data_IF_255176685814
#
_entry.id   IF_255176685814
#
_cell.length_a   1.000
_cell.length_b   1.000
_cell.length_c   1.000
_cell.angle_alpha   90.00
_cell.angle_beta   90.00
_cell.angle_gamma   90.00
#
_symmetry.space_group_name_H-M   'P 1'
#
loop_
_entity.id
_entity.type
_entity.pdbx_description
1 polymer ?
#
# COMPACT_ATOMS: atom_id res chain seq x y z
N UNK A 1 -31.61 0.05 21.75
CA UNK A 1 -30.58 0.37 20.46
C UNK A 1 -31.07 -0.80 19.27
N UNK A 2 -31.25 -0.66 18.07
CA UNK A 2 -31.24 -1.89 17.24
C UNK A 2 -30.00 -2.47 17.28
N UNK A 3 -29.27 -3.52 17.54
CA UNK A 3 -27.81 -4.40 17.53
C UNK A 3 -27.28 -3.81 15.66
N UNK A 4 -26.72 -3.46 15.32
CA UNK A 4 -26.02 -3.33 13.96
C UNK A 4 -24.50 -3.70 13.90
N UNK A 5 -24.23 -4.86 12.42
CA UNK A 5 -23.34 -4.98 12.56
C UNK A 5 -22.41 -4.68 11.87
N UNK A 6 -21.27 -5.18 11.59
CA UNK A 6 -20.46 -4.20 10.55
C UNK A 6 -19.03 -5.26 9.79
N UNK A 7 -18.88 -5.63 9.20
CA UNK A 7 -18.17 -7.18 8.50
C UNK A 7 -17.32 -6.12 7.87
N UNK A 8 -15.92 -6.72 8.52
CA UNK A 8 -14.65 -5.54 7.85
C UNK A 8 -13.90 -7.20 6.74
N UNK A 9 -13.45 -6.88 5.92
CA UNK A 9 -12.97 -8.37 4.76
C UNK A 9 -11.26 -7.90 4.86
N UNK A 10 -10.59 -8.50 5.42
CA UNK A 10 -8.81 -8.23 5.37
C UNK A 10 -8.54 -7.19 7.07
N UNK A 11 -7.78 -7.98 7.66
CA UNK A 11 -6.96 -7.04 8.90
C UNK A 11 -5.79 -6.79 9.10
N UNK A 12 -5.57 -6.69 7.73
CA UNK A 12 -4.03 -5.84 7.85
C UNK A 12 -4.36 -4.13 8.67
N UNK A 13 -3.67 -3.76 8.15
CA UNK A 13 -3.44 -2.12 9.00
C UNK A 13 -4.58 -1.52 9.05
N UNK A 14 -5.53 -1.20 7.39
CA UNK A 14 -6.33 -0.61 7.04
C UNK A 14 -7.41 -1.39 7.52
N UNK A 15 -7.98 -2.49 7.68
CA UNK A 15 -9.09 -2.49 8.66
C UNK A 15 -9.03 -2.71 9.96
N UNK A 16 -7.92 -3.32 10.34
CA UNK A 16 -7.64 -2.81 11.74
C UNK A 16 -7.65 -1.51 12.62
N UNK A 17 -7.05 -0.62 11.64
CA UNK A 17 -7.49 0.87 12.05
C UNK A 17 -8.56 1.26 11.70
N UNK A 18 -9.28 1.00 10.91
CA UNK A 18 -11.19 1.34 10.66
C UNK A 18 -12.24 0.18 12.10
N UNK A 19 -11.57 -0.85 12.30
CA UNK A 19 -11.99 -1.07 13.49
C UNK A 19 -12.01 -0.73 14.71
N UNK A 20 -10.27 -0.43 14.71
CA UNK A 20 -10.18 0.39 16.25
C UNK A 20 -10.80 1.70 16.60
N UNK A 21 -11.32 2.37 14.82
CA UNK A 21 -11.69 3.96 14.97
C UNK A 21 -13.80 3.57 15.53
N UNK A 22 -13.98 2.98 14.73
CA UNK A 22 -15.12 2.74 15.15
C UNK A 22 -15.35 2.09 16.27
N UNK A 23 -14.23 1.25 16.90
CA UNK A 23 -14.60 0.84 18.64
C UNK A 23 -14.83 2.05 19.30
N UNK A 24 -13.39 3.34 18.81
CA UNK A 24 -13.32 4.49 19.71
C UNK A 24 -14.55 5.20 19.70
N UNK A 25 -15.29 5.06 18.68
CA UNK A 25 -16.60 6.11 18.84
C UNK A 25 -17.81 5.81 18.34
N UNK A 26 -17.73 4.33 18.63
CA UNK A 26 -19.08 3.56 18.52
C UNK A 26 -19.92 3.40 19.84
N UNK A 27 -20.99 3.38 19.59
CA UNK A 27 -22.02 3.11 21.14
C UNK A 27 -22.48 1.73 21.28
N UNK A 28 -23.30 1.39 22.08
CA UNK A 28 -23.42 0.13 22.23
C UNK A 28 -24.64 -0.69 21.21
N UNK A 29 -24.83 -1.68 20.71
CA UNK A 29 -25.34 -2.18 20.18
C UNK A 29 -24.65 -2.51 18.76
N UNK A 30 -23.20 -2.31 18.35
CA UNK A 30 -22.71 -1.84 17.50
C UNK A 30 -21.70 -3.15 17.87
N UNK A 31 -21.69 -3.98 16.61
CA UNK A 31 -21.28 -5.10 16.20
C UNK A 31 -19.64 -5.02 15.40
N UNK A 32 -18.76 -5.18 15.54
CA UNK A 32 -17.62 -5.22 14.20
C UNK A 32 -16.98 -6.62 14.16
N UNK A 33 -16.94 -7.16 13.49
CA UNK A 33 -16.26 -8.27 12.59
C UNK A 33 -15.66 -8.43 11.83
N UNK A 34 -13.87 -8.69 12.16
CA UNK A 34 -12.51 -8.49 11.20
C UNK A 34 -12.71 -9.96 10.82
N UNK A 35 -12.53 -10.16 9.49
CA UNK A 35 -11.91 -11.50 8.77
C UNK A 35 -11.29 -11.26 8.58
N UNK A 36 -9.98 -11.89 8.90
CA UNK A 36 -8.10 -12.34 8.62
C UNK A 36 -8.14 -13.25 9.22
N UNK A 37 -7.67 -14.22 7.77
CA UNK A 37 -7.13 -15.71 7.82
C UNK A 37 -5.32 -15.66 9.05
N UNK A 38 -5.16 -14.40 9.27
CA UNK A 38 -3.72 -14.45 9.59
C UNK A 38 -3.87 -14.62 11.16
N UNK A 39 -3.09 -15.40 12.32
CA UNK A 39 -3.61 -15.53 13.46
C UNK A 39 -3.70 -13.94 14.40
N UNK A 40 -2.70 -12.94 13.38
CA UNK A 40 -2.68 -11.47 14.80
C UNK A 40 -3.58 -10.67 12.96
N UNK A 41 -4.32 -9.49 14.08
CA UNK A 41 -4.27 -8.39 13.24
C UNK A 41 -3.07 -7.49 13.00
N UNK A 42 -3.43 -5.93 12.46
CA UNK A 42 -2.71 -5.08 12.27
C UNK A 42 -1.17 -5.08 11.14
N UNK A 43 -1.12 -6.35 10.93
CA UNK A 43 -0.01 -6.65 10.18
C UNK A 43 0.24 -6.29 8.92
N UNK A 44 -0.46 -6.70 7.96
CA UNK A 44 -0.82 -6.85 6.29
C UNK A 44 0.54 -7.18 5.54
N UNK A 45 0.14 -6.80 4.70
CA UNK A 45 1.49 -6.75 3.45
C UNK A 45 2.62 -6.56 4.04
N UNK A 46 2.51 -5.33 4.43
CA UNK A 46 3.13 -4.04 4.66
C UNK A 46 4.18 -4.73 5.90
N UNK A 47 3.65 -4.90 6.70
CA UNK A 47 4.08 -4.86 8.45
C UNK A 47 4.54 -6.54 9.26
N UNK A 48 3.94 -7.43 7.86
CA UNK A 48 4.05 -8.91 8.43
C UNK A 48 5.62 -9.52 7.99
N UNK A 49 5.92 -8.04 7.53
CA UNK A 49 7.87 -9.37 7.47
C UNK A 49 8.40 -9.51 8.78
N UNK A 50 9.42 -10.43 8.42
CA UNK A 50 10.08 -11.16 9.70
C UNK A 50 11.46 -10.71 9.23
N UNK A 51 11.69 -10.01 8.39
CA UNK A 51 13.44 -9.65 7.88
C UNK A 51 14.23 -8.24 8.72
N UNK A 52 14.83 -8.39 9.67
CA UNK A 52 15.10 -7.07 10.44
C UNK A 52 15.72 -6.11 10.06
N UNK A 53 16.25 -6.18 8.37
CA UNK A 53 16.66 -5.26 7.04
C UNK A 53 15.28 -4.39 6.66
N UNK A 54 14.29 -5.05 7.26
CA UNK A 54 12.84 -4.25 6.04
C UNK A 54 12.59 -3.20 7.52
N UNK A 55 12.97 -1.69 6.90
CA UNK A 55 12.49 -0.87 7.81
C UNK A 55 11.26 -0.28 7.15
N UNK A 56 10.68 0.76 8.29
CA UNK A 56 9.51 1.85 7.84
C UNK A 56 10.10 2.82 7.02
N UNK A 57 9.79 3.57 6.06
CA UNK A 57 9.83 4.38 5.14
C UNK A 57 10.11 5.46 5.65
N UNK A 58 9.15 5.93 6.21
CA UNK A 58 8.78 7.69 6.76
C UNK A 58 9.38 7.37 8.89
N UNK A 59 9.99 8.49 9.32
CA UNK A 59 10.15 8.24 10.32
C UNK A 59 9.06 7.91 11.29
N UNK A 60 9.27 7.12 12.49
CA UNK A 60 8.18 7.00 13.40
C UNK A 60 7.38 7.91 13.64
N UNK A 61 7.48 8.95 14.34
CA UNK A 61 7.08 10.31 14.40
C UNK A 61 6.08 10.52 13.60
N UNK A 62 6.23 10.08 12.26
CA UNK A 62 4.83 10.27 11.53
C UNK A 62 4.40 9.02 10.74
N UNK A 63 4.48 8.45 11.89
CA UNK A 63 3.51 6.69 11.43
C UNK A 63 2.48 6.90 12.56
N UNK A 64 1.30 6.88 12.11
CA UNK A 64 -0.05 7.51 13.53
C UNK A 64 -1.44 6.77 12.59
N UNK A 65 -2.12 6.12 13.27
CA UNK A 65 -3.39 5.87 13.06
C UNK A 65 -4.42 6.83 13.27
N UNK A 66 -3.62 8.39 13.83
CA UNK A 66 -4.79 9.49 13.15
C UNK A 66 -3.77 9.95 13.41
N UNK A 67 -4.35 12.10 12.84
CA UNK A 67 -3.57 12.92 12.76
C UNK A 67 -3.37 13.35 14.12
N UNK A 68 -4.49 13.46 15.08
CA UNK A 68 -4.49 13.70 16.78
C UNK A 68 -3.45 12.75 17.23
N UNK A 69 -3.08 11.78 16.93
CA UNK A 69 -1.77 10.79 17.24
C UNK A 69 -0.64 10.81 16.60
N UNK A 70 -0.41 12.19 16.16
CA UNK A 70 1.28 12.20 15.63
C UNK A 70 2.34 11.76 17.06
N UNK A 71 3.87 11.39 17.03
CA UNK A 71 4.68 11.21 17.34
C UNK A 71 3.91 9.88 18.12
N UNK A 72 2.63 8.89 18.66
CA UNK A 72 2.64 8.13 19.63
C UNK A 72 3.34 6.89 19.15
N UNK A 73 3.19 6.43 18.05
CA UNK A 73 4.21 5.50 17.70
C UNK A 73 5.79 6.00 18.55
N UNK A 74 6.48 6.87 17.79
CA UNK A 74 7.53 7.19 18.00
C UNK A 74 7.86 7.29 19.48
N UNK A 75 7.00 7.37 20.41
CA UNK A 75 6.67 7.61 21.60
C UNK A 75 7.08 6.29 22.44
N UNK A 76 5.82 5.51 21.81
CA UNK A 76 5.57 4.31 22.09
C UNK A 76 6.83 3.17 21.87
N UNK A 77 7.41 3.53 20.93
CA UNK A 77 8.58 2.56 20.51
C UNK A 77 10.04 2.43 21.01
N UNK A 78 9.94 4.21 21.28
CA UNK A 78 11.49 4.43 22.61
C UNK A 78 11.20 3.82 23.57
N UNK A 79 9.83 3.48 24.52
CA UNK A 79 9.43 2.71 25.44
C UNK A 79 9.26 1.38 25.56
N UNK A 80 9.51 1.23 24.55
CA UNK A 80 9.32 -0.56 24.44
C UNK A 80 10.76 -0.80 24.73
N UNK A 81 11.00 -2.16 24.66
CA UNK A 81 11.92 -3.26 24.52
C UNK A 81 13.00 -3.40 23.52
N UNK A 82 11.90 -3.04 22.48
CA UNK A 82 12.85 -3.47 21.27
C UNK A 82 13.95 -2.02 20.69
N UNK A 83 13.47 -1.10 21.41
CA UNK A 83 14.10 -0.35 21.33
C UNK A 83 15.82 -0.28 21.48
N UNK A 84 16.55 -0.32 22.52
CA UNK A 84 17.60 -0.71 22.85
C UNK A 84 17.83 -2.18 22.27
N UNK A 85 16.85 -2.75 21.72
CA UNK A 85 17.42 -4.25 21.44
C UNK A 85 17.92 -4.07 19.45
N UNK A 86 17.51 -2.52 18.99
CA UNK A 86 17.73 -2.19 17.55
C UNK A 86 18.56 -0.64 17.59
N UNK A 87 19.68 -1.18 17.76
CA UNK A 87 20.37 0.24 17.41
C UNK A 87 20.68 1.03 16.62
N UNK A 88 20.44 0.05 15.60
CA UNK A 88 20.33 0.99 13.70
C UNK A 88 18.91 1.57 13.72
N UNK A 89 17.76 1.47 14.71
CA UNK A 89 16.52 2.04 13.92
C UNK A 89 16.55 3.72 14.53
N UNK A 90 17.28 4.24 15.31
CA UNK A 90 17.67 5.74 15.63
C UNK A 90 18.86 6.08 14.72
N UNK A 91 18.85 7.02 13.46
CA UNK A 91 19.43 7.58 13.02
C UNK A 91 20.54 8.88 13.49
N UNK A 92 21.70 8.59 13.10
CA UNK A 92 22.24 10.32 13.03
C UNK A 92 22.09 11.72 13.33
N UNK A 93 20.62 11.73 12.51
CA UNK A 93 19.94 13.04 13.42
C UNK A 93 18.77 12.82 14.05
N UNK A 94 18.70 11.62 14.74
CA UNK A 94 18.05 11.43 16.09
C UNK A 94 16.61 10.46 15.60
N UNK A 95 16.21 10.77 14.20
CA UNK A 95 15.20 10.38 13.77
C UNK A 95 15.03 9.15 13.58
N UNK A 96 13.97 8.16 14.47
CA UNK A 96 14.08 6.37 14.55
C UNK A 96 13.28 6.04 13.24
N UNK A 97 13.58 4.55 12.83
CA UNK A 97 13.19 4.27 11.37
C UNK A 97 13.35 2.83 11.84
N UNK A 98 11.81 2.51 12.64
CA UNK A 98 11.91 0.96 13.16
C UNK A 98 11.61 -0.36 12.41
N UNK A 99 11.69 -1.74 12.60
CA UNK A 99 11.43 -3.08 11.57
C UNK A 99 10.35 -2.71 11.33
N UNK A 100 9.70 -2.78 10.31
CA UNK A 100 8.40 -2.85 10.01
C UNK A 100 7.38 -3.62 10.89
N UNK A 101 7.91 -4.31 11.68
CA UNK A 101 7.05 -5.35 12.76
C UNK A 101 6.39 -4.56 13.47
N UNK A 102 7.46 -3.97 14.16
CA UNK A 102 7.48 -3.09 15.45
C UNK A 102 5.79 -1.86 15.05
N UNK A 103 5.55 -1.22 14.03
CA UNK A 103 4.81 -0.59 13.90
C UNK A 103 3.66 -1.63 13.89
N UNK A 104 3.44 -2.64 13.04
CA UNK A 104 2.38 -3.75 13.05
C UNK A 104 1.82 -4.19 14.47
N UNK A 105 2.80 -4.53 15.20
CA UNK A 105 2.90 -4.46 16.75
C UNK A 105 2.26 -3.42 17.79
N UNK A 106 2.60 -2.05 17.59
CA UNK A 106 1.89 -0.97 17.93
C UNK A 106 0.49 -1.19 17.90
N UNK A 107 0.12 -1.44 16.34
CA UNK A 107 -0.86 -1.18 15.86
C UNK A 107 -2.33 -2.05 16.56
N UNK A 108 -1.42 -3.37 16.67
CA UNK A 108 -2.32 -4.55 17.38
C UNK A 108 -2.39 -4.23 19.08
N UNK A 109 -1.37 -3.81 19.54
CA UNK A 109 -1.84 -3.36 20.81
C UNK A 109 -3.15 -2.53 21.23
N UNK A 110 -3.14 -1.07 19.92
CA UNK A 110 -4.46 -0.07 20.24
C UNK A 110 -5.79 -0.86 19.99
N UNK A 111 -5.39 -2.31 18.79
CA UNK A 111 -6.60 -2.77 18.88
C UNK A 111 -7.45 -3.73 20.15
N UNK A 112 -6.38 -4.33 20.84
CA UNK A 112 -6.09 -4.70 22.05
C UNK A 112 -7.05 -3.71 23.15
N UNK A 113 -6.00 -2.50 23.13
CA UNK A 113 -6.90 -1.84 24.10
C UNK A 113 -8.18 -1.00 23.82
N UNK A 114 -8.75 -0.95 22.35
CA UNK A 114 -10.08 -0.45 22.04
C UNK A 114 -10.77 -1.74 22.38
N UNK A 115 -10.44 -3.04 21.97
CA UNK A 115 -11.11 -4.30 22.34
C UNK A 115 -12.00 -4.74 23.69
N UNK A 116 -10.95 -4.02 24.78
CA UNK A 116 -10.65 -3.95 26.01
C UNK A 116 -11.84 -2.56 26.59
N UNK A 117 -12.10 -1.77 26.14
CA UNK A 117 -12.47 -0.53 26.76
C UNK A 117 -13.65 0.27 26.24
N UNK A 118 -13.78 -0.71 24.55
CA UNK A 118 -14.85 -0.10 24.27
C UNK A 118 -16.70 -0.74 24.58
N UNK A 119 -17.69 -0.08 24.48
CA UNK A 119 -18.88 -0.24 24.43
C UNK A 119 -18.99 -1.27 23.04
N UNK A 120 -18.31 -0.97 21.96
CA UNK A 120 -18.68 -1.88 21.12
C UNK A 120 -17.55 -3.32 20.72
N UNK A 121 -18.65 -4.70 20.39
CA UNK A 121 -18.36 -5.66 20.35
C UNK A 121 -17.16 -6.09 19.19
N UNK A 122 -16.34 -6.47 19.73
CA UNK A 122 -14.82 -6.09 18.34
C UNK A 122 -14.58 -7.88 18.02
N UNK A 123 -14.99 -8.19 17.46
CA UNK A 123 -14.29 -9.95 16.75
C UNK A 123 -13.40 -10.14 15.70
N UNK A 124 -12.55 -11.22 16.09
CA UNK A 124 -11.38 -11.45 14.99
C UNK A 124 -11.63 -12.59 14.86
N UNK A 125 -12.61 -13.03 13.37
CA UNK A 125 -12.92 -14.74 12.70
C UNK A 125 -11.14 -14.54 12.20
N UNK A 126 -10.59 -16.00 12.46
CA UNK A 126 -9.38 -16.60 11.29
C UNK A 126 -10.10 -17.62 10.44
N UNK A 127 -10.26 -16.43 9.36
CA UNK A 127 -10.82 -16.98 8.56
C UNK A 127 -10.81 -16.65 7.17
N UNK A 128 -10.50 -16.68 5.82
CA UNK A 128 -10.87 -16.19 4.28
C UNK A 128 -12.20 -16.15 4.31
N UNK A 129 -12.84 -14.64 3.99
CA UNK A 129 -13.92 -14.83 3.20
C UNK A 129 -13.49 -14.94 1.70
N UNK A 130 -15.22 -15.77 1.07
CA UNK A 130 -15.08 -16.60 -0.44
C UNK A 130 -16.32 -15.90 -0.91
N UNK A 131 -17.19 -15.25 -0.59
CA UNK A 131 -18.53 -15.10 -0.85
C UNK A 131 -19.16 -13.79 0.18
N UNK A 132 -20.14 -12.90 -0.67
CA UNK A 132 -21.06 -12.15 -0.39
C UNK A 132 -22.32 -12.63 -0.81
N UNK A 133 -23.23 -13.42 0.17
CA UNK A 133 -24.93 -13.89 -0.53
C UNK A 133 -26.03 -13.35 0.34
N UNK A 134 -26.93 -12.76 0.00
CA UNK A 134 -28.11 -12.14 0.64
C UNK A 134 -27.71 -10.87 1.87
N UNK A 135 -26.69 -10.10 1.72
CA UNK A 135 -25.67 -9.68 2.81
C UNK A 135 -24.94 -10.08 3.98
N UNK A 136 -24.71 -11.47 3.76
CA UNK A 136 -24.39 -12.16 4.62
C UNK A 136 -22.37 -12.61 3.97
N UNK A 137 -21.69 -12.45 4.64
CA UNK A 137 -20.07 -12.88 4.47
C UNK A 137 -20.12 -13.87 4.47
N UNK A 138 -19.68 -14.91 3.46
CA UNK A 138 -19.35 -16.23 3.77
C UNK A 138 -18.12 -16.63 4.00
N UNK A 139 -17.79 -17.63 4.75
CA UNK A 139 -16.10 -17.70 5.30
C UNK A 139 -15.96 -18.98 4.55
N UNK A 140 -14.42 -19.47 4.39
CA UNK A 140 -14.58 -20.71 3.57
C UNK A 140 -14.51 -21.76 4.42
N UNK A 141 -14.80 -21.67 6.00
CA UNK A 141 -15.14 -22.53 6.56
C UNK A 141 -16.59 -22.87 6.27
N UNK A 142 -17.76 -22.13 5.80
CA UNK A 142 -18.39 -22.30 5.68
C UNK A 142 -19.55 -21.62 6.78
N UNK A 143 -19.30 -20.54 7.83
CA UNK A 143 -19.63 -19.70 8.20
C UNK A 143 -20.47 -18.69 7.79
N UNK A 144 -21.35 -18.15 8.34
CA UNK A 144 -21.78 -16.34 7.52
C UNK A 144 -22.12 -15.50 8.41
N UNK A 145 -21.36 -14.59 7.98
CA UNK A 145 -21.88 -13.57 9.03
C UNK A 145 -22.62 -12.48 8.15
N UNK A 146 -24.37 -12.31 8.79
CA UNK A 146 -25.23 -11.07 8.18
C UNK A 146 -24.46 -10.07 8.51
N UNK A 147 -24.75 -9.04 7.72
CA UNK A 147 -24.17 -7.38 7.80
C UNK A 147 -25.00 -6.58 7.35
N UNK A 148 -25.17 -5.31 8.54
CA UNK A 148 -25.74 -4.27 7.94
C UNK A 148 -24.60 -3.60 6.54
N UNK A 149 -23.28 -3.77 6.88
CA UNK A 149 -22.04 -3.25 5.91
C UNK A 149 -21.02 -4.00 5.94
N UNK A 150 -20.73 -4.40 4.60
CA UNK A 150 -19.75 -5.06 4.32
C UNK A 150 -18.67 -3.85 4.32
N UNK A 151 -17.11 -4.01 4.59
CA UNK A 151 -15.96 -3.20 4.05
C UNK A 151 -15.13 -4.10 3.77
N UNK A 152 -14.72 -3.94 2.19
CA UNK A 152 -13.53 -4.27 1.98
C UNK A 152 -12.50 -3.55 2.43
N UNK A 153 -11.45 -4.26 3.37
CA UNK A 153 -10.00 -3.24 3.39
C UNK A 153 -8.82 -4.26 2.89
N UNK A 154 -8.96 -4.83 1.49
CA UNK A 154 -8.13 -5.34 0.82
C UNK A 154 -7.55 -4.69 -0.01
N UNK A 155 -5.88 -4.84 0.37
CA UNK A 155 -4.67 -4.12 0.03
C UNK A 155 -4.45 -4.45 -1.50
N UNK A 156 -3.57 -5.33 -1.76
CA UNK A 156 -3.16 -4.97 -3.10
C UNK A 156 -2.67 -6.68 -3.12
N UNK A 157 -2.57 -7.28 -4.68
CA UNK A 157 -2.21 -8.52 -4.73
C UNK A 157 -0.64 -8.79 -4.82
N UNK A 158 0.11 -9.74 -5.24
CA UNK A 158 1.62 -9.12 -5.62
C UNK A 158 1.71 -8.80 -6.77
N UNK A 159 3.36 -8.69 -6.70
CA UNK A 159 3.50 -8.46 -8.16
C UNK A 159 3.33 -9.53 -9.38
N UNK A 160 2.91 -9.21 -10.19
CA UNK A 160 2.68 -10.04 -11.59
C UNK A 160 4.51 -10.26 -11.95
N UNK A 161 4.40 -11.28 -12.64
CA UNK A 161 5.77 -11.51 -13.27
C UNK A 161 5.27 -11.06 -14.87
N UNK A 162 6.56 -10.71 -15.38
CA UNK A 162 6.43 -10.08 -16.70
C UNK A 162 5.64 -11.31 -17.48
N UNK A 163 5.27 -11.29 -18.43
CA UNK A 163 4.77 -12.54 -19.43
C UNK A 163 5.71 -13.15 -20.28
N UNK A 164 7.00 -12.41 -20.73
CA UNK A 164 8.44 -13.03 -21.14
C UNK A 164 9.11 -13.73 -20.30
N UNK A 165 8.96 -13.58 -19.12
CA UNK A 165 9.39 -14.23 -18.40
C UNK A 165 8.59 -15.45 -17.32
N UNK A 166 7.36 -15.16 -17.07
CA UNK A 166 6.41 -16.27 -16.75
C UNK A 166 6.13 -17.46 -17.90
N UNK A 167 6.28 -17.09 -19.51
CA UNK A 167 6.75 -17.89 -19.90
C UNK A 167 7.60 -18.64 -20.08
N UNK A 168 9.04 -18.28 -20.19
CA UNK A 168 10.41 -19.01 -20.31
C UNK A 168 10.66 -19.57 -19.14
N UNK A 169 10.50 -18.90 -17.55
CA UNK A 169 10.63 -19.47 -16.13
C UNK A 169 9.65 -19.84 -15.31
N UNK A 170 8.52 -20.01 -15.83
CA UNK A 170 7.22 -19.92 -15.09
C UNK A 170 7.61 -21.67 -13.90
N UNK A 171 8.26 -22.28 -14.22
CA UNK A 171 8.88 -23.23 -12.94
C UNK A 171 10.02 -23.63 -12.92
N UNK A 172 11.15 -22.49 -13.35
CA UNK A 172 12.44 -22.56 -13.50
C UNK A 172 12.52 -22.13 -11.74
N UNK A 173 14.16 -23.12 -11.28
CA UNK A 173 14.18 -22.97 -9.55
C UNK A 173 15.17 -21.72 -9.53
N UNK A 174 15.40 -20.98 -10.78
CA UNK A 174 16.15 -19.71 -10.44
C UNK A 174 15.44 -18.67 -9.92
N UNK A 175 14.02 -18.80 -10.89
CA UNK A 175 12.49 -17.59 -10.78
C UNK A 175 12.15 -17.25 -9.41
N UNK A 176 12.03 -16.06 -8.27
CA UNK A 176 11.56 -15.97 -7.22
C UNK A 176 10.48 -14.41 -7.99
N UNK A 177 9.81 -15.11 -8.28
CA UNK A 177 7.78 -14.37 -9.28
C UNK A 177 7.80 -13.70 -7.68
N UNK A 178 8.27 -13.96 -6.22
CA UNK A 178 7.57 -13.18 -5.32
C UNK A 178 8.13 -12.79 -4.06
N UNK A 179 8.95 -12.42 -3.78
CA UNK A 179 10.00 -12.08 -3.07
C UNK A 179 9.30 -11.66 -1.59
N UNK A 180 8.03 -11.78 -1.47
CA UNK A 180 7.42 -11.80 0.09
C UNK A 180 7.21 -13.05 -0.03
N UNK A 181 7.03 -13.67 -0.62
CA UNK A 181 7.16 -15.40 0.16
C UNK A 181 7.88 -15.62 1.61
N UNK A 182 7.10 -16.25 2.43
CA UNK A 182 8.13 -17.00 3.45
C UNK A 182 9.16 -17.59 2.70
N UNK A 183 10.54 -17.43 3.25
CA UNK A 183 11.91 -17.83 2.82
C UNK A 183 11.96 -17.83 1.06
N UNK A 184 11.36 -16.57 0.70
CA UNK A 184 11.54 -16.55 -0.93
C UNK A 184 13.24 -16.53 -1.29
N UNK A 185 13.81 -16.02 -0.61
CA UNK A 185 15.15 -15.62 -0.56
C UNK A 185 16.19 -16.48 -0.16
N UNK A 186 15.89 -17.03 0.71
CA UNK A 186 16.47 -18.87 1.83
C UNK A 186 17.55 -19.16 0.19
N UNK A 187 16.73 -19.80 -0.93
CA UNK A 187 17.33 -20.51 -2.06
C UNK A 187 18.59 -19.67 -2.85
N UNK A 188 18.43 -18.30 -2.82
CA UNK A 188 19.83 -17.35 -3.04
C UNK A 188 21.74 -17.68 -2.35
N UNK A 189 22.29 -18.50 -3.25
CA UNK A 189 23.12 -18.93 -2.21
C UNK A 189 24.05 -17.59 -2.31
N UNK A 190 25.28 -17.31 -1.24
CA UNK A 190 26.18 -16.71 -1.32
C UNK A 190 27.17 -16.12 -2.38
N UNK A 191 27.32 -16.65 -3.35
CA UNK A 191 27.74 -16.32 -4.28
C UNK A 191 27.22 -16.27 -5.83
N UNK A 192 26.05 -16.44 -5.54
CA UNK A 192 24.76 -16.36 -6.99
C UNK A 192 25.45 -15.06 -7.60
N UNK A 193 24.77 -15.31 -9.03
CA UNK A 193 24.36 -13.96 -9.56
C UNK A 193 23.51 -13.30 -9.83
N UNK A 194 22.44 -12.48 -9.29
CA UNK A 194 20.89 -12.16 -9.02
C UNK A 194 20.92 -11.07 -9.88
N UNK A 195 20.16 -11.34 -10.70
CA UNK A 195 18.70 -10.19 -11.87
C UNK A 195 17.46 -9.90 -10.73
N UNK A 196 17.54 -8.66 -10.14
CA UNK A 196 16.41 -8.15 -9.89
C UNK A 196 15.86 -7.14 -11.27
N UNK A 197 14.42 -7.54 -10.93
CA UNK A 197 13.31 -6.72 -11.90
C UNK A 197 12.62 -5.58 -11.46
N UNK A 198 12.86 -4.23 -11.33
CA UNK A 198 12.08 -3.21 -10.88
C UNK A 198 13.48 -2.73 -9.81
N UNK A 199 12.97 -1.27 -9.96
CA UNK A 199 13.91 -0.60 -8.75
C UNK A 199 13.79 0.17 -7.93
N UNK A 200 12.26 0.24 -7.35
CA UNK A 200 11.88 0.29 -6.46
C UNK A 200 11.81 0.36 -4.99
N UNK A 201 10.96 0.81 -3.87
CA UNK A 201 11.28 -0.12 -2.70
C UNK A 201 11.47 -1.32 -2.38
N UNK A 202 10.92 -2.10 -3.25
CA UNK A 202 10.59 -3.72 -3.10
C UNK A 202 12.26 -4.04 -3.51
N UNK A 203 12.70 -3.65 -4.53
CA UNK A 203 14.21 -3.88 -4.73
C UNK A 203 15.23 -3.67 -3.67
N UNK A 204 14.77 -2.69 -2.97
CA UNK A 204 15.27 -1.88 -1.95
C UNK A 204 15.63 -3.12 -0.46
N UNK A 205 14.67 -3.49 -0.28
CA UNK A 205 14.47 -4.16 0.97
C UNK A 205 15.14 -5.41 0.37
N UNK A 206 14.90 -5.96 -0.55
CA UNK A 206 15.62 -7.78 -1.47
C UNK A 206 17.05 -7.78 -1.05
N UNK A 207 17.63 -6.26 -1.34
CA UNK A 207 18.99 -6.39 -2.02
C UNK A 207 19.75 -6.05 -0.26
N UNK A 208 18.85 -5.38 0.94
CA UNK A 208 18.78 -5.27 2.37
C UNK A 208 19.18 -6.67 2.93
N UNK A 209 18.01 -7.12 2.17
CA UNK A 209 17.73 -8.61 3.03
C UNK A 209 18.86 -9.65 2.76
N UNK A 210 19.75 -9.37 0.88
CA UNK A 210 20.80 -10.22 0.48
C UNK A 210 21.87 -9.40 1.25
N UNK A 211 21.77 -8.55 2.01
CA UNK A 211 23.17 -8.11 2.34
C UNK A 211 23.63 -8.48 3.47
N UNK A 212 22.40 -8.43 4.44
CA UNK A 212 22.48 -8.96 5.88
C UNK A 212 22.43 -10.46 5.49
N UNK A 213 21.93 -10.95 4.97
CA UNK A 213 22.26 -13.04 5.08
C UNK A 213 23.20 -12.66 4.00
N UNK A 214 24.31 -12.20 3.94
CA UNK A 214 25.93 -12.35 3.48
C UNK A 214 26.07 -12.35 2.82
N UNK A 215 25.35 -12.11 1.36
CA UNK A 215 25.18 -12.41 0.06
C UNK A 215 26.87 -11.95 -0.32
N UNK A 216 27.81 -12.46 -1.25
CA UNK A 216 28.29 -11.62 -1.70
C UNK A 216 28.83 -12.29 -3.63
N UNK A 217 28.09 -12.16 -4.09
CA UNK A 217 27.48 -12.30 -5.89
C UNK A 217 27.15 -11.35 -6.11
N UNK A 218 27.36 -11.41 -7.37
CA UNK A 218 27.11 -10.04 -8.42
C UNK A 218 25.11 -9.70 -8.36
N UNK A 219 25.02 -8.43 -7.81
CA UNK A 219 23.52 -7.85 -7.80
C UNK A 219 23.59 -7.07 -9.29
N UNK A 220 22.58 -7.37 -9.84
CA UNK A 220 21.90 -6.67 -11.17
C UNK A 220 20.72 -6.03 -10.91
N UNK A 221 20.21 -4.89 -10.50
CA UNK A 221 18.71 -4.44 -10.12
C UNK A 221 18.28 -3.49 -12.07
N UNK A 222 18.00 -4.06 -12.99
CA UNK A 222 17.41 -3.20 -13.85
C UNK A 222 15.67 -2.66 -13.52
N UNK A 223 15.61 -1.48 -14.64
CA UNK A 223 13.86 -1.18 -14.86
C UNK A 223 14.56 -0.14 -16.21
N UNK A 224 13.17 -0.20 -16.52
CA UNK A 224 13.30 0.91 -17.46
C UNK A 224 13.73 2.04 -17.64
N UNK A 225 14.04 2.94 -16.38
CA UNK A 225 14.51 4.25 -16.54
C UNK A 225 15.87 4.22 -15.24
N UNK A 226 15.98 3.06 -14.37
CA UNK A 226 16.74 2.49 -13.91
C UNK A 226 17.01 3.75 -12.78
N UNK A 227 15.85 4.45 -12.04
CA UNK A 227 15.37 5.06 -11.43
C UNK A 227 14.96 4.18 -9.65
N UNK A 228 15.87 4.71 -8.48
CA UNK A 228 16.10 4.36 -7.06
C UNK A 228 15.06 5.41 -6.52
N UNK A 229 14.70 4.98 -5.37
CA UNK A 229 13.55 5.77 -4.59
C UNK A 229 14.82 6.63 -3.95
N UNK A 230 14.22 7.84 -3.13
CA UNK A 230 14.88 9.07 -3.20
C UNK A 230 15.23 9.11 -1.50
N UNK A 231 16.54 9.24 -1.42
CA UNK A 231 16.46 9.13 0.61
C UNK A 231 15.51 10.20 1.05
N UNK A 232 15.14 10.03 2.84
CA UNK A 232 14.53 11.06 3.12
C UNK A 232 15.63 12.07 3.49
N UNK A 233 14.44 12.93 4.40
CA UNK A 233 14.74 14.53 4.88
C UNK A 233 15.68 14.35 5.71
N UNK A 234 17.28 14.47 6.45
CA UNK A 234 18.08 14.47 7.31
C UNK A 234 17.63 16.11 8.07
N UNK A 235 17.87 15.93 9.13
CA UNK A 235 17.44 17.32 10.09
C UNK A 235 16.47 17.64 10.32
N UNK A 236 16.31 19.08 11.03
CA UNK A 236 15.22 19.54 10.77
C UNK A 236 15.05 21.54 10.06
N UNK A 237 13.82 21.22 9.12
CA UNK A 237 13.68 22.44 8.20
C UNK A 237 12.41 22.77 8.54
N UNK A 238 12.01 24.29 8.48
CA UNK A 238 10.53 24.79 8.56
C UNK A 238 9.75 24.37 8.00
N UNK A 239 8.65 24.27 7.94
CA UNK A 239 7.69 23.52 6.93
C UNK A 239 7.46 24.82 5.92
N UNK A 240 7.50 23.93 4.22
CA UNK A 240 7.09 24.83 3.47
C UNK A 240 5.87 24.71 2.62
N UNK A 241 4.55 25.37 2.58
CA UNK A 241 3.63 25.10 2.01
C UNK A 241 3.04 26.10 1.02
N UNK A 242 2.36 25.00 0.13
CA UNK A 242 2.07 25.65 -1.46
C UNK A 242 1.21 26.78 -1.26
N UNK A 243 0.73 27.69 -2.21
CA UNK A 243 -0.06 28.71 -2.48
C UNK A 243 -0.88 28.32 -2.98
N UNK A 244 -1.89 27.74 -2.83
CA UNK A 244 -3.16 26.22 -3.87
C UNK A 244 -4.44 27.43 -4.02
N UNK A 245 -4.53 28.81 -3.82
CA UNK A 245 -5.04 29.67 -4.10
C UNK A 245 -4.67 30.25 -5.80
N UNK A 246 -3.21 30.19 -5.96
CA UNK A 246 -2.46 30.29 -7.42
C UNK A 246 -3.29 29.96 -8.21
N UNK A 247 -3.48 30.45 -9.48
CA UNK A 247 -3.99 29.64 -10.57
C UNK A 247 -2.56 28.57 -11.26
N UNK A 248 -3.29 27.72 -11.30
CA UNK A 248 -2.54 26.76 -12.79
C UNK A 248 -3.61 25.94 -12.99
N UNK A 249 -3.20 25.81 -13.83
CA UNK A 249 -4.19 24.36 -15.16
C UNK A 249 -4.45 23.38 -14.65
N UNK A 250 -5.35 22.38 -14.30
CA UNK A 250 -5.82 20.97 -13.68
C UNK A 250 -5.51 19.60 -14.47
N UNK A 251 -4.33 19.85 -15.17
CA UNK A 251 -3.16 18.87 -15.63
C UNK A 251 -1.81 18.58 -15.61
N UNK A 252 -1.87 17.05 -15.71
CA UNK A 252 -0.89 16.96 -15.66
C UNK A 252 0.64 17.55 -15.88
N UNK A 253 0.77 18.19 -16.64
CA UNK A 253 1.39 19.13 -17.11
C UNK A 253 1.14 20.62 -16.46
N UNK A 254 0.66 20.68 -16.42
CA UNK A 254 0.27 22.14 -15.52
C UNK A 254 0.82 22.04 -13.97
N UNK A 255 0.10 21.30 -13.20
CA UNK A 255 0.82 20.72 -11.23
C UNK A 255 2.19 20.02 -11.85
N UNK A 256 3.26 19.76 -13.01
CA UNK A 256 4.43 19.59 -12.50
C UNK A 256 4.77 20.42 -13.21
N UNK A 257 4.74 21.88 -13.67
CA UNK A 257 5.22 22.95 -14.21
C UNK A 257 5.42 24.06 -12.62
N UNK A 258 4.14 23.41 -11.87
CA UNK A 258 3.78 24.38 -10.41
C UNK A 258 4.90 23.90 -9.36
N UNK A 259 5.17 22.70 -9.39
CA UNK A 259 5.69 21.38 -8.39
C UNK A 259 7.84 22.04 -8.87
N UNK A 260 7.70 22.33 -10.04
CA UNK A 260 9.13 22.53 -10.81
C UNK A 260 9.53 24.07 -9.82
N UNK A 261 8.63 25.01 -9.97
CA UNK A 261 8.28 25.89 -9.65
C UNK A 261 8.57 26.28 -8.27
N UNK A 262 7.91 25.87 -7.34
CA UNK A 262 8.09 25.47 -5.77
C UNK A 262 9.12 25.31 -5.20
N UNK A 263 9.49 24.03 -6.23
CA UNK A 263 10.73 23.29 -5.82
C UNK A 263 11.93 24.46 -6.18
N UNK A 264 12.00 25.15 -7.10
CA UNK A 264 13.09 26.37 -7.53
C UNK A 264 12.88 27.46 -6.66
N UNK A 265 11.52 27.96 -5.74
CA UNK A 265 11.60 28.75 -5.23
C UNK A 265 12.21 28.32 -3.43
N UNK A 266 11.81 26.92 -3.06
CA UNK A 266 12.35 26.54 -1.87
C UNK A 266 14.11 26.66 -1.82
N UNK A 267 14.56 26.23 -2.92
CA UNK A 267 16.13 25.90 -2.78
C UNK A 267 16.52 27.49 -2.89
N UNK A 268 15.73 28.66 -3.43
CA UNK A 268 16.41 30.04 -3.18
C UNK A 268 16.37 30.56 -1.92
N UNK A 269 15.55 29.89 -0.54
CA UNK A 269 15.92 29.78 0.26
C UNK A 269 15.93 29.18 1.43
N UNK A 270 17.16 28.04 0.65
CA UNK A 270 17.81 26.63 0.96
C UNK A 270 17.14 26.00 1.67
N UNK A 271 16.15 25.64 1.27
CA UNK A 271 15.14 24.63 1.44
C UNK A 271 14.95 23.37 0.94
N UNK A 272 14.93 22.23 1.33
CA UNK A 272 14.98 20.82 0.61
C UNK A 272 13.69 20.66 -0.15
N UNK A 273 13.80 20.40 -1.87
CA UNK A 273 12.65 19.38 -2.37
C UNK A 273 11.56 18.65 -1.40
N UNK A 274 12.13 18.20 -0.61
CA UNK A 274 11.66 16.89 -0.02
C UNK A 274 10.15 17.79 0.92
N UNK A 275 10.24 18.94 0.79
CA UNK A 275 9.71 19.75 1.51
C UNK A 275 8.03 20.47 0.80
N UNK A 276 8.68 20.59 -0.45
CA UNK A 276 7.51 20.86 -1.49
C UNK A 276 6.99 19.87 -1.70
N UNK A 277 7.47 18.22 -2.12
CA UNK A 277 6.46 17.54 -1.78
C UNK A 277 5.94 16.75 -1.04
N UNK A 278 6.17 17.11 0.43
CA UNK A 278 5.68 16.47 1.24
C UNK A 278 4.04 16.86 1.63
N UNK A 279 4.20 18.60 1.61
CA UNK A 279 3.20 19.59 0.80
C UNK A 279 2.14 18.81 0.10
N UNK A 280 2.61 19.01 -1.50
CA UNK A 280 1.93 18.57 -2.71
C UNK A 280 1.21 16.86 -1.56
N UNK A 281 1.85 15.73 -1.72
CA UNK A 281 1.01 14.44 -1.13
C UNK A 281 -0.12 14.68 -0.06
N UNK A 282 0.18 15.99 0.74
CA UNK A 282 -0.84 15.86 1.80
C UNK A 282 -1.97 16.29 0.89
N UNK A 283 -1.93 17.47 -0.15
CA UNK A 283 -2.99 17.60 -0.82
C UNK A 283 -3.45 16.75 -2.30
N UNK A 284 -2.59 15.55 -2.41
CA UNK A 284 -3.05 14.82 -3.29
C UNK A 284 -4.22 14.45 -3.80
N UNK A 285 -4.71 14.15 -2.56
CA UNK A 285 -6.29 12.81 -3.37
C UNK A 285 -6.73 14.59 -3.57
N UNK A 286 -7.05 15.69 -3.50
CA UNK A 286 -7.45 17.14 -3.80
C UNK A 286 -6.94 17.20 -5.13
N UNK A 287 -5.99 17.35 -5.41
CA UNK A 287 -4.82 17.37 -7.17
C UNK A 287 -5.90 16.25 -8.18
N UNK A 288 -5.40 15.06 -7.23
CA UNK A 288 -5.84 13.85 -8.25
C UNK A 288 -7.19 14.34 -8.89
N UNK A 289 -8.34 14.05 -7.82
CA UNK A 289 -9.77 14.44 -8.25
C UNK A 289 -10.35 15.47 -9.21
N UNK A 290 -9.45 16.34 -9.41
CA UNK A 290 -9.72 17.56 -10.20
C UNK A 290 -8.81 17.40 -11.36
N UNK A 291 -8.21 16.25 -11.97
CA UNK A 291 -7.50 16.04 -12.90
C UNK A 291 -8.91 15.20 -13.72
N UNK A 292 -9.25 15.23 -15.26
CA UNK A 292 -9.82 14.75 -16.00
C UNK A 292 -9.46 13.24 -15.94
N UNK A 293 -10.17 12.13 -16.25
CA UNK A 293 -9.24 10.91 -16.57
C UNK A 293 -8.51 10.74 -17.66
N UNK A 294 -8.40 11.19 -18.14
CA UNK A 294 -7.61 12.01 -19.69
C UNK A 294 -6.06 12.13 -18.87
N UNK A 295 -6.17 13.15 -17.88
CA UNK A 295 -4.97 13.70 -17.24
C UNK A 295 -4.48 13.11 -16.00
N UNK A 296 -5.59 12.09 -15.62
CA UNK A 296 -5.00 11.03 -14.67
C UNK A 296 -4.34 9.61 -15.40
N UNK A 297 -4.96 9.50 -16.52
CA UNK A 297 -4.24 8.24 -17.46
C UNK A 297 -2.98 8.60 -18.32
N UNK A 298 -2.82 9.89 -18.38
CA UNK A 298 -1.25 11.09 -18.62
C UNK A 298 -0.40 10.83 -17.58
N UNK A 299 -0.53 11.53 -16.16
CA UNK A 299 0.15 11.19 -15.31
C UNK A 299 0.62 9.81 -14.81
N UNK A 300 0.14 8.28 -15.03
CA UNK A 300 0.07 7.48 -14.68
C UNK A 300 1.47 6.97 -15.80
N UNK A 301 1.34 7.38 -17.11
CA UNK A 301 2.11 6.65 -18.26
C UNK A 301 3.54 7.81 -17.83
N UNK A 302 3.23 9.10 -17.21
CA UNK A 302 4.50 10.10 -18.06
C UNK A 302 5.15 10.40 -16.63
N UNK A 303 4.10 10.44 -15.77
CA UNK A 303 4.74 10.94 -13.95
C UNK A 303 5.28 10.52 -13.37
N UNK A 304 4.19 9.18 -13.24
CA UNK A 304 4.17 8.30 -11.82
C UNK A 304 5.53 7.73 -11.91
N UNK A 305 6.41 7.44 -12.65
CA UNK A 305 7.97 6.87 -11.92
C UNK A 305 8.43 7.99 -11.46
N UNK A 306 8.67 9.04 -11.76
CA UNK A 306 9.21 10.30 -10.83
C UNK A 306 8.49 10.64 -9.39
N UNK A 307 7.31 10.97 -10.28
CA UNK A 307 6.05 10.79 -8.60
C UNK A 307 6.57 9.94 -7.49
N UNK A 308 6.64 8.80 -8.04
CA UNK A 308 6.89 7.49 -6.58
C UNK A 308 8.25 7.13 -6.32
N UNK A 309 9.45 7.53 -7.03
CA UNK A 309 10.82 8.00 -6.62
C UNK A 309 10.79 9.15 -5.92
N UNK A 310 9.85 10.30 -5.79
CA UNK A 310 10.57 11.29 -4.85
C UNK A 310 9.44 11.13 -3.29
N UNK A 311 8.28 10.16 -3.89
CA UNK A 311 7.06 9.98 -2.58
C UNK A 311 7.35 9.12 -1.85
N UNK A 312 7.91 7.90 -2.28
CA UNK A 312 7.98 6.91 -1.83
C UNK A 312 9.87 6.83 -1.54
N UNK A 313 10.01 7.87 0.05
CA UNK A 313 11.38 7.55 0.05
C UNK A 313 11.91 6.24 0.77
N UNK A 314 13.20 6.50 0.68
CA UNK A 314 13.84 5.13 0.96
C UNK A 314 14.36 5.41 2.58
N UNK A 315 14.52 4.36 3.55
CA UNK A 315 14.78 4.74 4.99
C UNK A 315 16.28 4.49 4.75
N UNK A 316 16.64 5.32 6.04
CA UNK A 316 18.36 5.82 5.40
C UNK A 316 19.40 4.50 5.62
N UNK A 317 18.75 3.68 6.62
CA UNK A 317 19.47 2.41 6.50
C UNK A 317 19.58 1.54 5.35
N UNK A 318 18.34 1.46 4.91
CA UNK A 318 18.15 0.70 3.78
C UNK A 318 19.40 1.45 2.36
N UNK A 319 18.94 2.96 2.35
CA UNK A 319 19.94 3.29 1.47
C UNK A 319 21.03 3.42 1.74
N UNK A 320 21.82 3.28 3.08
CA UNK A 320 23.18 3.00 3.24
C UNK A 320 23.88 2.33 2.40
N UNK A 321 22.89 0.87 2.98
CA UNK A 321 23.14 -0.25 2.27
C UNK A 321 23.06 -0.53 0.78
N UNK A 322 22.36 0.28 -0.01
CA UNK A 322 22.42 0.58 -1.35
C UNK A 322 24.23 1.07 -1.82
N UNK A 323 23.82 1.87 -0.97
CA UNK A 323 25.21 3.01 -1.63
C UNK A 323 26.57 2.00 -1.33
N UNK A 324 27.14 1.73 -0.50
CA UNK A 324 28.05 0.67 0.31
C UNK A 324 27.99 -0.52 -1.07
N UNK A 325 26.53 -1.14 -1.23
CA UNK A 325 26.75 -1.93 -1.89
C UNK A 325 27.57 -2.09 -3.75
N UNK A 326 26.81 -0.80 -4.21
CA UNK A 326 27.39 -0.44 -4.91
C UNK A 326 28.78 0.73 -5.01
N UNK A 327 29.03 0.97 -4.08
CA UNK A 327 30.40 1.47 -4.17
C UNK A 327 31.73 0.19 -3.50
N UNK A 328 31.18 -0.86 -3.46
CA UNK A 328 31.96 -2.24 -3.40
C UNK A 328 31.63 -2.82 -4.54
N UNK A 329 30.76 -2.48 -5.74
CA UNK A 329 30.42 -2.94 -7.37
C UNK A 329 29.82 -3.96 -7.08
N UNK A 330 29.39 -4.59 -5.88
CA UNK A 330 28.71 -5.89 -5.34
C UNK A 330 26.82 -5.27 -6.33
N UNK A 331 26.42 -4.29 -6.20
CA UNK A 331 24.98 -3.75 -6.88
C UNK A 331 25.68 -2.64 -7.60
N UNK A 332 24.73 -3.29 -9.11
CA UNK A 332 24.96 -2.08 -10.37
C UNK A 332 23.23 -2.27 -10.69
N UNK A 333 22.81 -0.74 -10.78
CA UNK A 333 21.40 -0.41 -11.31
C UNK A 333 21.81 0.10 -12.07
N UNK A 334 20.80 -0.18 -13.30
CA UNK A 334 20.77 -0.36 -14.86
C UNK A 334 19.35 0.33 -15.34
N UNK A 335 19.19 1.32 -16.59
CA UNK A 335 18.31 1.92 -16.76
C UNK A 335 17.91 0.51 -18.16
N UNK A 336 17.30 -0.05 -18.47
CA UNK A 336 17.04 -1.09 -19.38
C UNK A 336 15.96 -1.65 -19.03
N UNK A 337 15.30 -2.00 -20.62
CA UNK A 337 14.36 -3.01 -20.83
C UNK A 337 14.89 -4.76 -21.15
N UNK A 338 14.29 -5.47 -20.94
CA UNK A 338 14.14 -6.75 -20.88
C UNK A 338 13.91 -7.18 -22.50
N UNK A 339 14.83 -7.29 -23.34
CA UNK A 339 13.87 -8.03 -24.67
C UNK A 339 13.87 -9.91 -24.78
N UNK A 340 14.73 -10.02 -23.82
CA UNK A 340 14.41 -11.47 -23.93
C UNK A 340 14.81 -12.47 -22.89
N UNK A 341 14.08 -13.49 -22.61
CA UNK A 341 14.71 -14.17 -21.16
C UNK A 341 14.65 -15.79 -21.84
N UNK A 342 15.60 -16.94 -21.25
CA UNK A 342 15.35 -18.27 -21.27
C UNK A 342 16.17 -18.95 -20.15
N UNK A 343 15.97 -19.89 -19.92
CA UNK A 343 16.56 -20.45 -19.36
C UNK A 343 17.75 -21.48 -19.98
N UNK A 344 18.94 -21.56 -19.26
CA UNK A 344 20.12 -22.26 -19.85
C UNK A 344 20.76 -22.83 -18.87
N UNK A 345 20.38 -24.41 -18.88
CA UNK A 345 20.58 -25.17 -17.56
C UNK A 345 19.94 -25.10 -16.16
N UNK A 346 20.96 -25.02 -15.03
CA UNK A 346 20.34 -23.88 -14.12
C UNK A 346 19.95 -22.53 -14.15
N UNK A 347 21.03 -21.79 -15.08
CA UNK A 347 20.93 -20.52 -15.02
C UNK A 347 20.24 -19.92 -15.89
N UNK A 348 19.80 -18.34 -15.94
CA UNK A 348 19.01 -17.40 -16.33
C UNK A 348 19.97 -16.83 -17.54
N UNK A 349 19.79 -16.89 -18.87
CA UNK A 349 19.82 -15.75 -20.02
C UNK A 349 19.28 -15.18 -20.09
N UNK A 350 19.14 -13.52 -20.27
CA UNK A 350 19.03 -12.23 -20.10
C UNK A 350 19.56 -11.69 -21.74
N UNK A 351 19.02 -10.73 -22.01
CA UNK A 351 18.80 -9.68 -23.24
C UNK A 351 18.65 -8.47 -22.44
N UNK A 352 19.53 -7.53 -22.13
CA UNK A 352 19.07 -6.38 -21.74
C UNK A 352 19.74 -5.16 -22.82
N UNK A 353 18.46 -4.38 -22.98
CA UNK A 353 18.72 -3.18 -23.70
C UNK A 353 18.70 -1.90 -23.34
N UNK A 354 20.34 -1.21 -22.77
CA UNK A 354 20.02 0.05 -22.28
C UNK A 354 19.64 1.02 -23.07
N UNK A 355 19.53 1.79 -22.95
CA UNK A 355 18.95 3.32 -23.23
C UNK A 355 20.05 3.83 -24.31
N UNK A 356 19.75 3.52 -25.59
CA UNK A 356 21.45 4.32 -26.12
C UNK A 356 22.40 3.76 -26.01
N UNK A 357 22.61 2.44 -26.12
CA UNK A 357 23.67 1.35 -26.13
C UNK A 357 23.16 0.61 -26.93
N UNK A 358 23.67 -0.56 -26.99
CA UNK A 358 23.29 -2.00 -27.29
C UNK A 358 23.02 -3.14 -26.66
N UNK A 359 22.32 -4.04 -26.68
CA UNK A 359 22.01 -5.07 -26.30
C UNK A 359 23.26 -5.73 -25.70
N UNK A 360 22.75 -6.22 -24.74
CA UNK A 360 24.09 -7.00 -23.58
C UNK A 360 23.07 -8.17 -22.92
N UNK A 361 23.79 -9.22 -23.33
CA UNK A 361 23.65 -10.60 -22.51
C UNK A 361 24.46 -10.72 -21.28
N UNK A 362 23.37 -11.23 -20.68
CA UNK A 362 23.71 -11.77 -19.03
C UNK A 362 23.40 -13.02 -18.68
N UNK A 363 24.44 -13.88 -17.99
CA UNK A 363 24.03 -15.07 -17.16
C UNK A 363 23.77 -14.85 -15.45
N UNK A 364 22.85 -15.46 -15.30
CA UNK A 364 22.44 -14.92 -13.91
C UNK A 364 21.73 -16.31 -13.27
N UNK A 365 22.15 -16.51 -11.92
CA UNK A 365 21.74 -18.08 -10.91
C UNK A 365 20.47 -17.42 -10.66
N UNK A 366 19.89 -16.52 -10.40
CA UNK A 366 18.55 -15.71 -10.01
C UNK A 366 18.06 -14.89 -10.50
N UNK A 367 16.57 -14.81 -10.68
CA UNK A 367 15.97 -13.68 -10.98
C UNK A 367 14.70 -13.39 -9.95
N UNK A 368 14.91 -12.38 -9.87
CA UNK A 368 13.54 -11.34 -8.63
C UNK A 368 13.09 -10.91 -8.97
N UNK A 369 11.56 -10.48 -8.92
CA UNK A 369 10.32 -9.76 -9.52
C UNK A 369 10.20 -8.73 -8.31
N UNK A 370 10.53 -7.72 -8.61
CA UNK A 370 10.04 -6.70 -8.17
C UNK A 370 9.51 -5.50 -8.40
N UNK A 371 8.50 -5.71 -9.40
CA UNK A 371 8.30 -4.83 -10.60
C UNK A 371 6.49 -4.43 -10.17
N UNK A 372 6.79 -4.07 -8.43
CA UNK A 372 5.57 -3.90 -7.69
C UNK A 372 4.09 -4.26 -7.73
N UNK A 373 3.27 -3.56 -7.27
CA UNK A 373 1.79 -4.78 -6.68
C UNK A 373 1.19 -5.06 -8.15
N UNK A 374 0.34 -6.11 -8.52
CA UNK A 374 -0.52 -5.93 -9.53
C UNK A 374 -1.90 -5.70 -9.58
N UNK A 375 -1.60 -4.12 -9.31
CA UNK A 375 -3.41 -3.61 -9.08
C UNK A 375 -4.23 -3.98 -10.08
N UNK A 376 -3.99 -4.49 -10.89
CA UNK A 376 -4.87 -4.49 -12.32
C UNK A 376 -5.65 -6.00 -12.20
N UNK A 377 -4.95 -6.69 -11.72
CA UNK A 377 -5.40 -7.86 -11.63
C UNK A 377 -5.98 -8.21 -9.99
N UNK A 378 -6.28 -7.17 -9.16
CA UNK A 378 -7.08 -7.34 -8.29
C UNK A 378 -8.50 -8.09 -8.05
N UNK A 379 -9.12 -8.03 -9.05
CA UNK A 379 -10.94 -8.62 -8.98
C UNK A 379 -10.55 -9.65 -9.01
N UNK A 380 -9.21 -10.61 -9.74
CA UNK A 380 -8.79 -11.97 -9.81
C UNK A 380 -7.80 -12.35 -8.59
N UNK A 381 -7.65 -11.62 -7.64
CA UNK A 381 -6.61 -11.93 -6.54
C UNK A 381 -7.04 -12.95 -5.45
N UNK A 382 -8.36 -13.20 -4.98
CA UNK A 382 -9.01 -13.65 -3.96
C UNK A 382 -10.57 -14.43 -4.65
N UNK A 383 -10.85 -15.31 -4.44
CA UNK A 383 -12.49 -15.63 -4.18
C UNK A 383 -13.99 -14.76 -3.87
N UNK A 384 -13.73 -14.09 -2.93
CA UNK A 384 -14.70 -12.85 -2.89
C UNK A 384 -14.82 -12.11 -3.98
N UNK A 385 -13.72 -11.13 -4.05
CA UNK A 385 -13.54 -10.03 -5.08
C UNK A 385 -13.78 -10.82 -6.76
N UNK A 386 -13.50 -12.09 -6.85
CA UNK A 386 -13.89 -13.32 -8.22
C UNK A 386 -15.45 -12.76 -8.41
N UNK A 387 -16.05 -13.45 -7.12
CA UNK A 387 -17.53 -13.81 -6.96
C UNK A 387 -17.97 -12.10 -7.06
N UNK A 388 -17.78 -11.12 -6.22
CA UNK A 388 -18.58 -10.31 -6.30
C UNK A 388 -18.16 -9.23 -8.07
N UNK A 389 -17.18 -9.67 -8.64
CA UNK A 389 -17.06 -9.07 -10.20
C UNK A 389 -17.86 -9.75 -10.84
N UNK A 390 -17.96 -11.27 -10.73
CA UNK A 390 -18.61 -11.96 -11.50
C UNK A 390 -20.51 -11.61 -11.78
N UNK A 391 -20.38 -11.29 -10.54
CA UNK A 391 -22.17 -11.04 -10.04
C UNK A 391 -22.63 -9.38 -10.27
N UNK A 392 -21.43 -8.76 -10.85
CA UNK A 392 -21.60 -7.22 -10.89
C UNK A 392 -21.17 -6.28 -10.11
N UNK A 393 -21.59 -6.39 -8.74
CA UNK A 393 -21.69 -5.86 -7.52
C UNK A 393 -20.60 -4.99 -7.15
N UNK A 394 -19.34 -5.20 -8.13
CA UNK A 394 -18.01 -4.66 -7.86
C UNK A 394 -17.52 -4.35 -9.95
N UNK A 395 -16.70 -3.34 -9.83
CA UNK A 395 -15.89 -3.06 -11.12
C UNK A 395 -14.45 -2.71 -11.21
N UNK A 396 -13.44 -2.65 -11.85
CA UNK A 396 -12.08 -2.06 -12.14
C UNK A 396 -12.61 -0.69 -11.96
N UNK A 397 -11.86 -0.31 -11.43
CA UNK A 397 -11.87 1.31 -11.76
C UNK A 397 -11.17 1.67 -13.24
N UNK A 398 -11.61 2.57 -13.67
CA UNK A 398 -11.47 2.88 -14.96
C UNK A 398 -9.72 3.50 -15.28
N UNK A 399 -8.41 3.16 -14.64
CA UNK A 399 -7.34 3.50 -14.78
C UNK A 399 -6.51 2.26 -14.03
N UNK A 400 -7.38 0.86 -13.68
CA UNK A 400 -6.70 -0.35 -13.23
C UNK A 400 -5.97 -0.50 -11.98
N UNK A 401 -6.10 0.48 -10.87
CA UNK A 401 -5.64 0.34 -9.28
C UNK A 401 -6.27 0.39 -8.51
N UNK A 402 -7.70 -0.29 -8.80
CA UNK A 402 -8.46 -0.78 -7.58
C UNK A 402 -10.10 -1.29 -7.99
N UNK A 403 -10.80 -1.38 -7.02
CA UNK A 403 -12.37 -0.99 -7.45
C UNK A 403 -12.42 0.16 -7.46
N UNK A 404 -13.93 0.31 -8.39
CA UNK A 404 -14.26 1.57 -8.96
C UNK A 404 -15.29 1.76 -7.51
N UNK A 405 -14.98 2.98 -6.71
CA UNK A 405 -15.69 3.83 -5.46
C UNK A 405 -16.25 5.22 -5.87
N UNK A 406 -17.44 5.52 -5.17
CA UNK A 406 -17.87 6.86 -5.17
C UNK A 406 -16.97 7.82 -4.03
N UNK A 407 -17.26 9.26 -3.93
CA UNK A 407 -16.92 9.53 -3.22
C UNK A 407 -16.72 9.31 -1.83
N UNK A 408 -17.56 8.45 -0.83
CA UNK A 408 -18.55 7.85 -0.11
C UNK A 408 -17.68 6.84 0.15
N UNK A 409 -17.04 6.49 -0.87
CA UNK A 409 -16.13 4.88 -0.78
C UNK A 409 -16.88 3.31 -1.18
N UNK A 410 -18.38 4.01 -1.10
CA UNK A 410 -19.17 2.68 -1.48
C UNK A 410 -18.68 2.15 -3.22
N UNK A 411 -19.16 0.93 -2.88
CA UNK A 411 -18.84 0.11 -4.53
C UNK A 411 -19.63 0.48 -5.79
N UNK A 412 -19.44 0.59 -7.21
CA UNK A 412 -20.37 0.47 -8.24
C UNK A 412 -20.21 -0.10 -9.07
N UNK A 413 -21.38 -0.36 -9.05
CA UNK A 413 -22.04 -1.60 -9.70
C UNK A 413 -21.50 -1.67 -11.35
N UNK A 414 -21.92 -2.99 -12.12
CA UNK A 414 -21.75 -2.68 -13.37
C UNK A 414 -22.77 -1.38 -14.03
N UNK A 415 -23.47 -0.93 -13.47
CA UNK A 415 -25.19 -0.42 -14.05
C UNK A 415 -24.50 1.01 -13.64
N UNK A 416 -23.45 1.37 -12.91
CA UNK A 416 -23.07 2.51 -12.45
C UNK A 416 -23.42 2.98 -11.14
N UNK A 417 -24.47 1.97 -10.58
CA UNK A 417 -25.61 2.67 -9.00
C UNK A 417 -24.27 2.09 -7.97
N UNK A 418 -24.58 3.22 -7.22
CA UNK A 418 -23.36 2.84 -5.76
C UNK A 418 -23.74 1.28 -5.12
N UNK A 419 -23.57 1.00 -4.03
CA UNK A 419 -23.90 0.14 -3.09
C UNK A 419 -23.84 0.32 -1.71
N UNK A 420 -24.99 1.24 -0.84
CA UNK A 420 -25.19 2.18 0.20
C UNK A 420 -24.51 0.74 1.08
N UNK A 421 -24.57 -0.71 0.78
CA UNK A 421 -23.64 -1.60 2.14
C UNK A 421 -22.63 -2.14 1.87
N UNK A 422 -22.04 -2.08 0.64
CA UNK A 422 -20.78 -2.60 0.37
C UNK A 422 -19.53 -1.34 0.11
N UNK A 423 -18.53 -0.75 0.97
CA UNK A 423 -17.77 -0.43 0.84
C UNK A 423 -16.02 -0.74 0.81
N UNK A 424 -15.30 0.35 0.37
CA UNK A 424 -13.67 -0.13 0.12
C UNK A 424 -12.80 0.92 1.05
N UNK A 425 -11.83 0.61 1.55
CA UNK A 425 -11.24 1.33 2.44
C UNK A 425 -9.53 1.17 2.22
N UNK A 426 -9.41 2.11 2.43
CA UNK A 426 -7.71 1.94 1.89
C UNK A 426 -6.84 1.74 -0.04
N UNK A 427 -6.13 0.60 0.07
CA UNK A 427 -5.92 0.81 -1.06
C UNK A 427 -6.47 -0.03 -2.25
N UNK A 428 -7.12 -0.07 -2.19
CA UNK A 428 -8.22 -1.13 -2.98
C UNK A 428 -9.64 0.25 -3.98
N UNK A 429 -9.24 1.46 -3.36
CA UNK A 429 -9.85 2.50 -3.52
C UNK A 429 -9.28 3.48 -4.33
N UNK A 430 -8.37 3.09 -4.56
CA UNK A 430 -7.19 4.33 -4.74
C UNK A 430 -7.36 5.12 -6.33
N UNK A 431 -7.75 4.16 -6.81
CA UNK A 431 -8.60 5.34 -8.33
C UNK A 431 -8.96 6.43 -8.01
N UNK A 432 -10.16 6.25 -7.37
CA UNK A 432 -11.16 7.23 -6.92
C UNK A 432 -10.29 8.80 -6.02
N UNK A 433 -9.18 7.80 -5.23
CA UNK A 433 -8.37 8.86 -4.23
C UNK A 433 -7.56 9.08 -3.97
N UNK A 434 -7.08 8.76 -5.03
CA UNK A 434 -5.34 8.98 -5.53
C UNK A 434 -4.08 8.08 -4.88
N UNK A 435 -3.82 9.03 -4.18
CA UNK A 435 -2.61 8.93 -2.64
C UNK A 435 -3.02 7.64 -2.06
N UNK A 436 -3.02 6.82 -1.92
CA UNK A 436 -4.06 5.81 -0.86
C UNK A 436 -3.11 4.25 -1.25
N UNK A 437 -2.09 4.63 -0.62
CA UNK A 437 -0.91 3.72 -0.50
C UNK A 437 0.10 4.02 0.40
N UNK A 438 0.71 5.58 0.84
CA UNK A 438 1.12 5.40 2.00
C UNK A 438 0.34 5.61 3.48
N UNK A 439 1.09 5.17 4.60
CA UNK A 439 0.67 5.20 5.74
C UNK A 439 -0.68 6.27 6.03
N UNK A 440 -0.04 7.46 5.90
CA UNK A 440 -1.25 8.64 6.44
C UNK A 440 -2.40 8.75 5.99
N UNK A 441 -2.76 8.55 4.84
CA UNK A 441 -3.58 8.57 3.97
C UNK A 441 -4.61 7.42 3.64
N UNK A 442 -3.96 6.60 4.08
CA UNK A 442 -4.33 5.12 4.70
C UNK A 442 -4.95 5.04 5.63
N UNK A 443 -4.38 5.85 6.48
CA UNK A 443 -5.73 5.89 8.53
C UNK A 443 -6.06 6.91 8.25
N UNK A 444 -6.45 8.36 7.33
CA UNK A 444 -7.12 9.08 7.31
C UNK A 444 -8.44 8.70 6.54
N UNK A 445 -8.29 7.94 5.58
CA UNK A 445 -9.74 7.11 4.90
C UNK A 445 -10.14 6.27 5.57
N UNK A 446 -9.70 5.45 6.61
CA UNK A 446 -9.92 4.56 7.43
C UNK A 446 -11.21 5.24 8.25
N UNK A 447 -10.38 6.89 9.13
CA UNK A 447 -10.67 7.33 9.98
C UNK A 447 -12.38 8.06 9.42
N UNK A 448 -11.96 8.29 7.78
CA UNK A 448 -13.20 9.29 7.47
C UNK A 448 -14.20 8.59 7.19
N UNK A 449 -13.71 6.75 6.79
CA UNK A 449 -14.83 5.94 6.61
C UNK A 449 -16.06 5.85 7.78
N UNK A 450 -14.89 5.11 8.71
CA UNK A 450 -15.73 5.01 10.14
C UNK A 450 -16.85 6.08 11.23
N UNK A 451 -16.26 7.46 10.48
CA UNK A 451 -17.16 9.03 10.50
C UNK A 451 -18.46 8.50 9.66
N UNK A 452 -18.53 8.04 8.42
CA UNK A 452 -19.70 7.94 8.08
C UNK A 452 -19.73 6.88 7.81
N UNK A 453 -19.90 5.89 8.53
CA UNK A 453 -20.41 4.66 8.69
C UNK A 453 -21.57 4.86 10.51
N UNK A 454 -20.75 5.77 11.34
CA UNK A 454 -21.29 5.99 12.37
C UNK A 454 -22.31 7.29 12.27
N UNK A 455 -22.31 7.99 11.30
CA UNK A 455 -23.28 8.55 11.15
C UNK A 455 -24.73 8.26 10.98
N UNK A 456 -25.87 8.86 11.66
CA UNK A 456 -26.90 8.51 11.26
C UNK A 456 -27.15 8.21 10.36
N UNK A 457 -27.99 7.02 9.55
CA UNK A 457 -28.08 6.59 8.49
C UNK A 457 -29.85 7.04 8.01
N UNK A 458 -30.49 8.32 7.20
CA UNK A 458 -31.31 8.96 7.33
C UNK A 458 -32.73 7.68 7.12
N UNK A 459 -33.14 6.99 7.70
CA UNK A 459 -33.96 5.82 7.24
C UNK A 459 -34.54 6.44 6.50
N UNK A 460 -34.39 5.49 5.49
CA UNK A 460 -35.17 6.02 4.25
C UNK A 460 -36.77 5.14 4.59
N UNK A 461 -37.26 6.74 4.72
CA UNK A 461 -38.91 5.59 5.28
C UNK A 461 -39.66 4.80 4.18
N UNK A 462 -39.57 3.11 4.76
CA UNK A 462 -40.06 2.33 4.33
C UNK A 462 -41.44 2.58 4.58
N UNK A 463 -42.36 2.90 3.38
CA UNK A 463 -43.61 3.35 2.76
C UNK A 463 -44.34 3.47 4.33
N UNK A 464 -44.85 5.08 4.31
CA UNK A 464 -46.19 4.31 5.38
C UNK A 464 -47.34 3.57 4.25
N UNK A 465 -48.04 3.05 5.22
CA UNK A 465 -49.07 2.30 4.53
C UNK A 465 -49.85 2.82 4.03
N UNK A 466 -50.71 2.61 2.85
CA UNK A 466 -51.89 3.16 2.59
C UNK A 466 -52.76 3.35 4.08
N UNK A 467 -53.57 4.81 4.03
CA UNK A 467 -54.64 5.17 4.57
C UNK A 467 -56.01 4.61 4.30
N UNK A 468 -56.09 3.64 4.86
CA UNK A 468 -57.84 3.00 4.96
C UNK A 468 -58.12 4.10 4.30
N UNK A 469 -59.43 4.05 2.94
CA UNK A 469 -60.51 4.03 2.58
C UNK A 469 -61.42 3.51 3.99
N UNK A 470 -62.19 4.62 4.43
CA UNK A 470 -63.33 5.32 5.03
C UNK A 470 -64.11 6.50 4.52
N UNK A 471 -64.48 6.38 3.42
CA UNK A 471 -66.46 6.27 3.07
C UNK A 471 -66.75 7.76 4.17
N UNK A 472 -67.49 8.68 3.40
CA UNK A 472 -68.92 9.04 3.63
C UNK A 472 -69.14 9.79 2.31
#
# INVERSE_FOLDING_TARGET
MAERHIVIVGGGFTGTALAIHLARRGAAGLQVTVIEPRPALARGVAYGTQDPAHRINVPASRMQLSAAEEGEFDRWYRASQAFPADPDAQWEDGKVYPQRGQFGAYIAEQFAKAAEHSPVKLTHVRDHAVALRHGGVVTASGEVYQADEVVLAISHPPPAVPQAVARALGQHPALIANPWRADALAAVKPHDSVAIIGTGLTMSDVVASLYRQGHRGKVLAFSRRGQLPRPNLSGDFPLWTLDYQRPQADTARGWLHRVRQEVALAAASDLPWQLVLDDIRGNGQHIWQRLSLKEQKRFLRHLRPWWDVHRYRIAPQVSAVLAQSQADGRLQVLAARLQQVSAEGEQVRLTLQPRGAAAQILLVDKIIVTTGPAHGALLESDALLQQLAADGLIQADPLALGILVNGRSQTVNLTGEANPHLHVVGPAARGRFGELMGLPQVAEHAESLANQLLEPQSLSAHGRCPASLKTC
#
